data_IF_729050135379
#
_entry.id   IF_729050135379
#
_cell.length_a   1.000
_cell.length_b   1.000
_cell.length_c   1.000
_cell.angle_alpha   90.00
_cell.angle_beta   90.00
_cell.angle_gamma   90.00
#
_symmetry.space_group_name_H-M   'P 1'
#
loop_
_entity.id
_entity.type
_entity.pdbx_description
1 polymer ?
#
# COMPACT_ATOMS: atom_id res chain seq x y z
N UNK A 1 4.90 -8.44 -10.18
CA UNK A 1 5.34 -9.89 -10.30
C UNK A 1 4.29 -10.25 -9.61
N UNK A 2 4.23 -11.55 -10.06
CA UNK A 2 3.04 -12.79 -9.93
C UNK A 2 3.30 -14.33 -9.36
N UNK A 3 2.78 -15.16 -8.66
CA UNK A 3 3.04 -16.08 -8.58
C UNK A 3 2.34 -17.44 -9.19
N UNK A 4 2.34 -18.88 -8.93
CA UNK A 4 1.99 -19.45 -9.70
C UNK A 4 0.25 -19.16 -8.82
N UNK A 5 -0.59 -18.98 -7.53
CA UNK A 5 -1.20 -18.85 -7.50
C UNK A 5 -1.92 -17.80 -7.63
N UNK A 6 -1.57 -16.51 -8.62
CA UNK A 6 -2.16 -15.47 -9.02
C UNK A 6 -1.77 -15.50 -10.51
N UNK A 7 -1.09 -15.39 -10.97
CA UNK A 7 -0.82 -15.40 -12.61
C UNK A 7 -1.86 -15.35 -13.36
N UNK A 8 -2.95 -16.28 -13.10
CA UNK A 8 -3.88 -16.87 -14.39
C UNK A 8 -4.62 -15.36 -13.72
N UNK A 9 -5.03 -15.40 -12.73
CA UNK A 9 -6.13 -14.50 -12.10
C UNK A 9 -5.92 -13.20 -12.25
N UNK A 10 -4.54 -13.09 -12.27
CA UNK A 10 -3.82 -11.31 -12.92
C UNK A 10 -3.88 -10.96 -14.19
N UNK A 11 -3.77 -12.07 -15.05
CA UNK A 11 -4.58 -11.60 -16.55
C UNK A 11 -5.37 -11.36 -16.64
N UNK A 12 -6.71 -12.70 -16.19
CA UNK A 12 -7.80 -12.55 -16.76
C UNK A 12 -8.30 -11.16 -16.19
N UNK A 13 -8.09 -11.09 -14.65
CA UNK A 13 -8.35 -9.73 -14.55
C UNK A 13 -7.60 -8.28 -15.25
N UNK A 14 -6.99 -8.12 -15.77
CA UNK A 14 -6.28 -7.08 -16.76
C UNK A 14 -6.85 -7.04 -17.63
N UNK A 15 -7.13 -8.14 -18.13
CA UNK A 15 -8.20 -8.72 -19.76
C UNK A 15 -9.37 -8.53 -19.98
N UNK A 16 -10.15 -8.52 -18.48
CA UNK A 16 -11.22 -8.38 -18.58
C UNK A 16 -11.73 -6.94 -18.21
N UNK A 17 -10.56 -6.27 -17.61
CA UNK A 17 -11.25 -4.78 -17.30
C UNK A 17 -10.34 -3.91 -18.09
N UNK A 18 -9.72 -4.17 -20.05
CA UNK A 18 -9.20 -3.46 -21.00
C UNK A 18 -8.01 -2.71 -20.37
N UNK A 19 -7.34 -3.67 -19.25
CA UNK A 19 -5.86 -3.04 -18.17
C UNK A 19 -6.36 -1.97 -17.47
N UNK A 20 -7.42 -1.80 -16.89
CA UNK A 20 -7.52 -0.63 -16.40
C UNK A 20 -7.20 1.06 -17.68
N UNK A 21 -7.35 0.90 -18.62
CA UNK A 21 -7.11 1.94 -19.85
C UNK A 21 -5.65 2.19 -20.06
N UNK A 22 -4.83 1.10 -19.59
CA UNK A 22 -3.24 1.20 -19.69
C UNK A 22 -3.44 0.35 -21.49
N UNK A 23 -2.18 0.23 -21.95
CA UNK A 23 -1.93 -0.32 -23.27
C UNK A 23 -1.15 -1.39 -22.60
N UNK A 24 -2.08 -2.62 -22.73
CA UNK A 24 -1.21 -4.30 -22.43
C UNK A 24 0.37 -4.19 -22.55
N UNK A 25 0.46 -3.35 -23.65
CA UNK A 25 2.79 -3.53 -23.81
C UNK A 25 3.37 -2.86 -22.37
N UNK A 26 2.67 -1.53 -21.59
CA UNK A 26 2.68 -1.45 -20.72
C UNK A 26 2.82 -2.16 -19.41
N UNK A 27 2.52 -3.11 -19.55
CA UNK A 27 2.40 -4.25 -18.21
C UNK A 27 2.86 -5.49 -18.64
N UNK A 28 3.33 -5.70 -17.82
CA UNK A 28 4.71 -7.01 -17.97
C UNK A 28 4.57 -7.81 -16.94
N UNK A 29 3.75 -8.95 -16.39
CA UNK A 29 3.65 -10.23 -15.65
C UNK A 29 4.81 -10.85 -15.49
N UNK A 30 6.12 -10.58 -14.68
CA UNK A 30 6.88 -11.69 -14.21
C UNK A 30 6.25 -12.47 -13.51
N UNK A 31 6.38 -14.16 -13.46
CA UNK A 31 5.77 -14.67 -12.69
C UNK A 31 7.24 -15.28 -11.86
N UNK A 32 7.52 -15.26 -10.18
CA UNK A 32 8.42 -15.91 -9.55
C UNK A 32 8.12 -17.65 -9.69
N UNK A 33 8.88 -18.47 -9.61
CA UNK A 33 9.03 -19.36 -9.08
C UNK A 33 9.29 -20.54 -8.06
N UNK A 34 8.28 -20.97 -7.86
CA UNK A 34 8.83 -21.95 -6.14
C UNK A 34 10.18 -22.80 -5.94
N UNK A 35 10.19 -22.75 -4.79
CA UNK A 35 11.15 -23.41 -4.44
C UNK A 35 11.47 -24.78 -3.02
N UNK A 36 11.55 -26.10 -3.52
CA UNK A 36 11.34 -27.12 -2.45
C UNK A 36 11.21 -26.63 -1.03
N UNK A 37 10.53 -27.47 -0.55
CA UNK A 37 10.13 -27.28 0.97
C UNK A 37 10.64 -28.32 1.85
N UNK A 38 11.24 -27.91 2.83
CA UNK A 38 11.80 -28.78 3.91
C UNK A 38 11.10 -29.19 4.95
N UNK A 39 11.30 -30.59 5.26
CA UNK A 39 10.22 -31.09 6.35
C UNK A 39 10.72 -31.07 7.85
N UNK A 40 12.38 -31.29 8.16
CA UNK A 40 12.89 -31.03 9.18
C UNK A 40 14.12 -30.20 9.23
N UNK A 41 14.82 -30.54 10.62
CA UNK A 41 16.07 -29.74 10.85
C UNK A 41 17.35 -30.11 9.60
N UNK A 42 17.44 -31.32 9.41
CA UNK A 42 18.57 -31.84 8.30
C UNK A 42 18.49 -31.69 6.85
N UNK A 43 17.18 -30.85 6.93
CA UNK A 43 16.67 -30.31 5.42
C UNK A 43 16.22 -31.17 4.34
N UNK A 44 15.56 -32.44 4.80
CA UNK A 44 15.40 -33.26 4.17
C UNK A 44 13.89 -32.67 3.63
N UNK A 45 13.95 -32.99 1.84
CA UNK A 45 12.67 -32.56 1.22
C UNK A 45 11.22 -33.00 1.77
N UNK A 46 10.78 -32.09 1.36
CA UNK A 46 9.09 -32.36 1.78
C UNK A 46 8.41 -32.68 0.77
N UNK A 47 7.41 -33.83 0.59
CA UNK A 47 6.97 -34.25 -0.21
C UNK A 47 5.38 -33.95 -0.43
N UNK A 48 4.61 -33.89 -1.32
CA UNK A 48 3.84 -33.01 -1.18
C UNK A 48 2.37 -33.48 -1.09
N UNK A 49 1.60 -33.19 0.59
CA UNK A 49 0.09 -34.05 0.74
C UNK A 49 -0.27 -34.43 -0.38
N UNK A 50 -0.87 -34.72 -0.82
CA UNK A 50 -1.65 -35.08 -2.07
C UNK A 50 -0.70 -36.55 -3.24
N UNK A 51 0.52 -35.96 -3.22
CA UNK A 51 1.17 -36.80 -4.44
C UNK A 51 2.72 -37.61 -3.48
N UNK A 52 2.80 -38.19 -3.08
CA UNK A 52 4.12 -38.80 -2.35
C UNK A 52 5.42 -38.65 -3.20
N UNK A 53 4.81 -39.02 -4.83
CA UNK A 53 5.91 -38.72 -5.98
C UNK A 53 6.50 -37.06 -6.13
N UNK A 54 6.22 -36.13 -5.41
CA UNK A 54 5.98 -34.71 -5.64
C UNK A 54 6.65 -34.40 -4.77
N UNK A 55 7.88 -33.57 -5.04
CA UNK A 55 8.28 -32.40 -3.92
C UNK A 55 7.27 -31.11 -3.45
N UNK A 56 7.20 -31.45 -2.65
CA UNK A 56 5.84 -29.81 -2.27
C UNK A 56 6.89 -28.76 -2.45
N UNK A 57 6.51 -27.40 -3.12
CA UNK A 57 6.71 -26.60 -3.05
C UNK A 57 6.15 -25.23 -2.37
N UNK A 58 6.68 -24.48 -2.04
CA UNK A 58 6.40 -22.42 -2.10
C UNK A 58 6.82 -21.66 -2.47
N UNK A 59 6.47 -20.21 -2.42
CA UNK A 59 7.13 -19.16 -3.35
C UNK A 59 8.35 -19.33 -2.43
N UNK A 60 9.78 -18.32 -3.07
CA UNK A 60 10.51 -18.27 -2.55
C UNK A 60 10.28 -16.28 -1.90
N UNK A 61 9.44 -16.17 -1.69
CA UNK A 61 9.48 -14.49 -1.45
C UNK A 61 9.32 -13.41 -2.23
N UNK A 62 9.11 -12.39 -1.73
CA UNK A 62 9.44 -10.91 -2.80
C UNK A 62 10.54 -10.64 -3.18
N UNK A 63 11.77 -11.09 -2.67
CA UNK A 63 12.77 -10.77 -3.20
C UNK A 63 13.15 -11.31 -4.78
N UNK A 64 12.93 -12.21 -5.36
CA UNK A 64 12.89 -12.50 -7.15
C UNK A 64 12.72 -11.79 -7.39
N UNK A 65 11.65 -10.39 -7.13
CA UNK A 65 11.72 -9.36 -8.48
C UNK A 65 12.80 -8.67 -8.75
N UNK A 66 13.96 -8.78 -7.78
CA UNK A 66 15.39 -8.25 -8.42
C UNK A 66 15.93 -9.15 -9.39
N UNK A 67 15.78 -10.74 -9.40
CA UNK A 67 16.14 -11.60 -10.37
C UNK A 67 15.24 -11.59 -11.51
N UNK A 68 14.17 -11.77 -11.24
CA UNK A 68 13.23 -11.24 -12.56
C UNK A 68 13.30 -10.12 -13.39
N UNK A 69 13.28 -9.37 -12.63
CA UNK A 69 13.63 -7.90 -13.24
C UNK A 69 15.24 -7.85 -14.29
N UNK A 70 16.07 -8.46 -13.59
CA UNK A 70 17.46 -8.53 -14.10
C UNK A 70 17.45 -9.46 -15.00
N UNK A 71 17.16 -10.82 -15.16
CA UNK A 71 16.63 -11.53 -16.46
C UNK A 71 15.69 -11.35 -17.69
N UNK A 72 14.78 -10.24 -16.87
CA UNK A 72 13.52 -10.02 -18.15
C UNK A 72 14.27 -9.16 -18.77
N UNK A 73 15.44 -8.53 -18.59
CA UNK A 73 15.71 -7.32 -19.34
C UNK A 73 15.21 -6.14 -19.55
N UNK A 74 14.06 -6.10 -18.59
CA UNK A 74 13.01 -4.79 -18.29
C UNK A 74 13.84 -3.49 -17.86
N UNK A 75 14.73 -3.52 -16.86
CA UNK A 75 15.62 -2.08 -16.60
C UNK A 75 16.00 -1.75 -17.82
N UNK A 76 17.16 -2.73 -18.79
CA UNK A 76 17.79 -1.72 -19.80
C UNK A 76 16.71 -0.96 -20.73
N UNK A 77 15.52 -1.64 -21.00
CA UNK A 77 14.59 -0.95 -21.67
C UNK A 77 13.83 0.43 -21.09
N UNK A 78 13.55 0.23 -19.76
CA UNK A 78 13.77 1.23 -18.92
C UNK A 78 14.45 2.53 -18.81
N UNK A 79 15.72 2.38 -18.89
CA UNK A 79 16.94 2.72 -19.03
C UNK A 79 17.12 3.74 -20.37
N UNK A 80 17.10 2.95 -21.28
CA UNK A 80 17.27 3.51 -22.53
C UNK A 80 16.23 4.33 -23.24
N UNK A 81 14.68 4.57 -22.34
CA UNK A 81 14.02 5.32 -22.48
C UNK A 81 13.69 6.60 -21.65
N UNK A 82 14.84 6.78 -20.72
CA UNK A 82 14.94 7.98 -20.32
C UNK A 82 14.56 7.52 -18.44
N UNK A 83 14.35 6.64 -18.23
CA UNK A 83 13.13 6.42 -16.97
C UNK A 83 14.88 6.57 -15.91
N UNK A 84 14.04 7.00 -14.76
CA UNK A 84 15.52 7.13 -13.69
C UNK A 84 14.46 6.18 -11.69
N UNK A 85 13.92 6.15 -11.65
CA UNK A 85 13.83 5.45 -10.83
C UNK A 85 12.56 4.46 -11.01
N UNK A 86 12.50 3.58 -9.91
CA UNK A 86 12.33 2.45 -10.06
C UNK A 86 11.16 2.11 -8.67
N UNK A 87 9.91 2.09 -8.56
CA UNK A 87 8.73 2.16 -7.38
C UNK A 87 8.83 0.46 -7.35
N UNK A 88 8.68 -0.06 -5.99
CA UNK A 88 8.06 -1.00 -5.84
C UNK A 88 7.11 -0.86 -4.84
N UNK A 89 5.82 -1.21 -4.72
CA UNK A 89 4.78 -1.35 -4.02
C UNK A 89 4.56 -2.55 -3.73
N UNK A 90 3.21 -2.69 -2.44
CA UNK A 90 2.84 -3.88 -1.96
C UNK A 90 1.27 -3.88 -2.55
N UNK A 91 0.46 -4.83 -2.80
CA UNK A 91 -0.61 -5.09 -3.49
C UNK A 91 -2.12 -4.26 -2.87
N UNK A 92 -1.69 -4.19 -1.64
CA UNK A 92 -3.03 -3.75 -0.73
C UNK A 92 -3.15 -2.62 -0.22
N UNK A 93 -2.01 -1.78 -0.21
CA UNK A 93 -2.11 -0.27 0.18
C UNK A 93 -2.75 0.81 -0.51
N UNK A 94 -3.49 0.90 -0.75
CA UNK A 94 -4.12 2.13 -1.81
C UNK A 94 -3.60 3.67 -1.40
N UNK A 95 -3.90 3.36 -0.48
CA UNK A 95 -3.62 4.97 0.41
C UNK A 95 -1.76 5.25 -0.36
N UNK A 96 -0.86 4.61 -0.73
CA UNK A 96 0.33 4.92 -0.82
C UNK A 96 0.72 6.24 -1.95
N UNK A 97 -0.41 6.05 -3.04
CA UNK A 97 -0.23 6.86 -4.50
C UNK A 97 -0.13 8.80 -3.81
N UNK A 98 -0.53 8.73 -2.72
CA UNK A 98 -0.55 10.26 -2.39
C UNK A 98 0.81 10.26 -2.26
N UNK A 99 1.54 9.48 -1.19
CA UNK A 99 2.97 9.63 -0.61
C UNK A 99 4.86 9.84 -1.70
N UNK A 100 3.87 8.67 -2.92
CA UNK A 100 5.19 8.84 -3.56
C UNK A 100 5.67 9.78 -3.97
N UNK A 101 4.70 11.21 -4.52
CA UNK A 101 5.54 11.98 -5.31
C UNK A 101 6.14 13.08 -4.10
N UNK A 102 6.00 13.13 -2.64
CA UNK A 102 6.62 13.74 -2.28
C UNK A 102 8.30 12.96 -1.55
N UNK A 103 7.70 11.67 -1.29
CA UNK A 103 9.34 10.44 -1.40
C UNK A 103 9.94 10.31 -2.20
N UNK A 104 9.75 10.78 -3.82
CA UNK A 104 10.32 10.92 -5.26
C UNK A 104 10.98 11.99 -4.76
N UNK A 105 10.68 13.31 -4.32
CA UNK A 105 11.41 14.63 -4.07
C UNK A 105 12.55 14.31 -3.13
N UNK A 106 11.90 13.85 -2.04
CA UNK A 106 13.26 13.49 -0.97
C UNK A 106 14.02 12.72 -1.71
N UNK A 107 14.17 11.54 -1.95
CA UNK A 107 14.80 10.46 -3.33
C UNK A 107 15.74 11.64 -4.20
N UNK A 108 15.41 12.81 -4.45
CA UNK A 108 16.17 13.39 -5.62
C UNK A 108 16.76 14.67 -4.61
N UNK A 109 16.26 14.95 -4.21
CA UNK A 109 17.04 16.15 -3.07
C UNK A 109 18.23 15.54 -2.34
N UNK A 110 18.44 14.38 -1.59
CA UNK A 110 19.06 13.52 -0.92
C UNK A 110 20.17 12.93 -1.86
N UNK A 111 19.53 12.60 -3.01
CA UNK A 111 20.24 11.54 -4.16
C UNK A 111 20.59 10.04 -3.81
N UNK A 112 19.49 9.60 -2.96
CA UNK A 112 19.54 8.61 -2.66
C UNK A 112 19.24 7.70 -3.60
N UNK A 113 20.18 6.09 -3.56
CA UNK A 113 20.24 5.24 -4.52
C UNK A 113 18.58 4.25 -4.28
N UNK A 114 18.43 4.13 -2.74
CA UNK A 114 17.70 3.53 -2.39
C UNK A 114 16.70 3.98 -0.93
N UNK A 115 15.10 4.36 -1.14
CA UNK A 115 14.83 4.98 -0.28
C UNK A 115 13.53 3.75 0.20
N UNK A 116 13.90 3.56 1.47
CA UNK A 116 12.75 3.32 2.18
C UNK A 116 11.31 3.73 2.81
N UNK A 117 10.49 3.82 2.19
CA UNK A 117 9.17 4.72 2.89
C UNK A 117 8.89 3.94 4.33
N UNK A 118 8.63 5.01 5.14
CA UNK A 118 8.42 4.31 6.75
C UNK A 118 7.61 5.61 7.09
N UNK A 119 6.64 4.72 8.25
CA UNK A 119 5.81 5.47 9.23
C UNK A 119 6.19 5.70 10.33
N UNK A 120 5.74 6.33 11.35
CA UNK A 120 5.40 6.45 12.77
C UNK A 120 4.97 5.10 13.13
N UNK A 121 6.04 4.17 13.89
CA UNK A 121 5.26 3.02 14.26
C UNK A 121 5.31 3.00 15.91
N UNK A 122 4.50 2.06 16.41
CA UNK A 122 4.59 1.84 18.26
C UNK A 122 5.73 0.51 17.94
N UNK A 123 6.34 0.61 19.62
CA UNK A 123 7.75 -0.56 19.70
C UNK A 123 5.98 -1.75 19.90
N UNK A 124 7.17 -3.02 19.37
CA UNK A 124 6.39 -3.98 19.24
C UNK A 124 5.76 -4.35 18.00
N UNK A 125 4.77 -3.66 17.36
CA UNK A 125 4.10 -3.29 16.39
C UNK A 125 4.93 -4.34 15.36
N UNK A 126 3.69 -4.82 14.76
CA UNK A 126 4.39 -5.92 13.63
C UNK A 126 4.64 -5.32 11.93
N UNK A 127 6.06 -4.65 12.46
CA UNK A 127 5.79 -3.86 11.27
C UNK A 127 7.59 -3.86 11.60
N UNK A 128 8.30 -4.23 10.55
CA UNK A 128 10.03 -3.78 10.79
C UNK A 128 10.77 -2.51 10.87
N UNK A 129 11.45 -2.43 11.70
CA UNK A 129 12.26 -0.60 12.08
C UNK A 129 13.06 -0.71 10.83
N UNK A 130 13.07 0.36 10.27
CA UNK A 130 14.29 1.41 9.90
C UNK A 130 15.22 1.49 11.27
N UNK A 131 17.17 0.72 10.84
CA UNK A 131 17.92 0.85 11.80
C UNK A 131 18.98 1.22 11.26
N UNK A 132 20.26 2.13 11.89
CA UNK A 132 21.11 2.03 11.27
C UNK A 132 22.26 0.78 12.17
N UNK A 133 22.89 -0.31 11.46
CA UNK A 133 23.59 -1.44 11.82
C UNK A 133 24.67 -1.17 11.81
N UNK A 134 25.82 -1.04 12.66
CA UNK A 134 27.33 -0.81 13.04
C UNK A 134 27.89 -2.49 13.55
N UNK A 135 28.48 -2.44 12.14
CA UNK A 135 29.36 -3.99 12.91
C UNK A 135 30.78 -3.40 13.54
N UNK A 136 31.66 -3.90 14.24
CA UNK A 136 32.32 -3.86 14.91
C UNK A 136 33.44 -3.71 14.25
N UNK A 137 33.68 -3.79 12.91
CA UNK A 137 34.88 -2.99 11.98
C UNK A 137 35.13 -2.05 11.40
N UNK A 138 33.70 -0.89 11.84
CA UNK A 138 33.08 0.27 11.61
C UNK A 138 32.22 0.48 10.46
N UNK A 139 31.84 -0.79 9.40
CA UNK A 139 31.09 -0.79 8.27
C UNK A 139 29.72 -0.67 8.93
N UNK A 140 28.68 0.13 8.61
CA UNK A 140 27.23 0.12 8.64
C UNK A 140 26.61 0.63 7.47
N UNK A 141 25.69 -0.01 7.95
CA UNK A 141 24.16 -0.16 6.94
C UNK A 141 22.77 0.69 7.17
N UNK A 142 21.84 1.44 6.55
CA UNK A 142 20.92 1.50 7.18
C UNK A 142 19.52 0.79 6.23
N UNK A 143 19.19 0.08 6.91
CA UNK A 143 18.15 -1.13 6.82
C UNK A 143 16.80 -1.62 7.88
N UNK A 144 15.89 -2.52 7.21
CA UNK A 144 14.78 -2.89 7.64
C UNK A 144 15.28 -3.86 8.63
N UNK A 145 14.99 -4.02 9.87
CA UNK A 145 14.94 -5.27 10.67
C UNK A 145 13.81 -5.66 10.91
N UNK A 146 13.75 -6.98 11.31
CA UNK A 146 12.48 -7.36 11.27
C UNK A 146 11.73 -7.13 12.50
N UNK A 147 10.09 -6.69 12.91
CA UNK A 147 9.75 -6.39 14.54
C UNK A 147 9.90 -7.77 15.19
N UNK A 148 10.19 -8.87 14.48
CA UNK A 148 10.56 -10.13 15.47
C UNK A 148 12.58 -10.61 15.66
N UNK A 149 12.64 -9.39 14.71
CA UNK A 149 14.37 -9.55 15.23
C UNK A 149 15.17 -8.54 15.80
N UNK A 150 14.07 -6.89 15.78
CA UNK A 150 14.58 -5.86 16.35
C UNK A 150 14.88 -6.16 18.05
N UNK A 151 13.39 -6.21 18.93
CA UNK A 151 13.99 -6.30 20.29
C UNK A 151 14.68 -7.19 20.87
N UNK A 152 15.06 -8.30 19.92
CA UNK A 152 16.61 -8.79 20.81
C UNK A 152 17.58 -8.17 19.98
N UNK A 153 17.86 -7.61 19.20
CA UNK A 153 19.06 -6.76 18.33
C UNK A 153 19.19 -6.08 19.13
N UNK A 154 18.18 -5.47 19.20
CA UNK A 154 18.77 -4.40 20.36
C UNK A 154 19.03 -4.59 21.77
N UNK A 155 18.27 -5.13 22.67
CA UNK A 155 19.16 -6.09 23.88
C UNK A 155 20.61 -6.13 23.54
N UNK A 156 20.84 -7.09 22.47
CA UNK A 156 22.21 -7.30 22.39
C UNK A 156 23.02 -6.25 21.89
N UNK A 157 22.52 -5.01 21.56
CA UNK A 157 23.40 -3.80 21.01
C UNK A 157 22.92 -2.59 21.55
N UNK A 158 22.68 -3.26 23.25
CA UNK A 158 23.42 -1.93 24.07
C UNK A 158 22.06 -1.33 24.67
N UNK A 159 20.51 -1.82 23.72
CA UNK A 159 19.67 -1.07 24.42
C UNK A 159 18.94 -2.35 25.38
N UNK A 160 19.10 -1.94 26.69
CA UNK A 160 18.87 -2.58 27.89
C UNK A 160 16.58 -2.98 27.89
N UNK A 161 16.28 -2.35 27.42
CA UNK A 161 14.99 -2.18 27.18
C UNK A 161 14.27 -2.71 25.89
N UNK A 162 15.34 -2.69 25.20
CA UNK A 162 14.56 -3.15 23.77
C UNK A 162 14.06 -2.30 22.58
N UNK A 163 12.96 -2.88 21.92
CA UNK A 163 12.34 -1.73 20.78
C UNK A 163 11.03 -1.52 22.20
N UNK A 164 11.43 -0.18 22.68
CA UNK A 164 10.29 1.05 23.37
C UNK A 164 10.27 2.08 22.67
N UNK A 165 8.79 3.01 23.33
CA UNK A 165 8.52 3.84 22.50
C UNK A 165 9.84 5.30 23.17
N UNK A 166 9.94 5.96 22.80
CA UNK A 166 10.42 7.64 22.68
C UNK A 166 9.40 8.03 23.44
N UNK A 167 9.91 9.20 23.68
CA UNK A 167 9.10 10.65 24.54
C UNK A 167 7.67 10.90 23.68
N UNK A 168 8.09 10.50 22.09
CA UNK A 168 6.71 11.02 21.55
C UNK A 168 5.79 10.04 21.42
N UNK A 169 5.63 8.79 22.20
CA UNK A 169 4.76 8.03 21.87
C UNK A 169 5.01 6.68 21.25
N UNK A 170 6.23 7.33 19.97
CA UNK A 170 6.70 6.22 18.97
C UNK A 170 7.94 5.60 19.23
N UNK A 171 7.87 4.45 18.70
CA UNK A 171 9.56 3.83 18.45
C UNK A 171 10.17 4.59 17.80
N UNK A 172 11.35 4.95 18.39
CA UNK A 172 12.57 5.99 17.28
C UNK A 172 12.63 5.54 16.49
N UNK A 173 12.74 4.25 15.74
CA UNK A 173 13.04 3.20 14.40
C UNK A 173 11.60 3.25 13.53
N UNK A 174 11.50 4.11 12.84
CA UNK A 174 9.96 4.07 12.11
C UNK A 174 9.50 3.30 11.11
N UNK A 175 9.36 2.61 11.16
CA UNK A 175 8.15 1.64 10.69
C UNK A 175 8.31 1.42 9.25
N UNK A 176 8.68 0.34 8.83
CA UNK A 176 9.19 0.19 7.03
C UNK A 176 7.77 -0.52 6.21
N UNK A 177 6.93 0.15 5.55
CA UNK A 177 6.12 0.10 4.71
C UNK A 177 6.25 -0.77 3.32
N UNK A 178 7.28 -1.19 3.49
CA UNK A 178 8.11 -2.05 2.38
C UNK A 178 7.44 -1.42 0.96
N UNK A 179 7.91 -0.19 0.84
CA UNK A 179 7.58 0.88 -0.52
C UNK A 179 9.05 1.51 -0.67
N UNK A 180 9.46 0.91 -1.38
CA UNK A 180 10.77 1.66 -1.76
C UNK A 180 10.98 2.06 -3.19
N UNK A 181 11.73 2.87 -3.20
CA UNK A 181 11.91 3.87 -4.40
C UNK A 181 13.30 3.90 -4.71
N UNK A 182 13.88 3.22 -6.15
CA UNK A 182 15.47 2.86 -6.07
C UNK A 182 16.11 3.87 -7.32
N UNK A 183 16.94 4.31 -7.62
CA UNK A 183 17.77 5.02 -8.74
C UNK A 183 18.06 3.60 -9.82
N UNK A 184 17.90 3.78 -10.85
CA UNK A 184 17.47 3.02 -11.83
C UNK A 184 18.97 2.83 -12.17
N UNK A 185 20.00 3.32 -12.61
CA UNK A 185 21.44 3.23 -13.33
C UNK A 185 22.04 2.60 -11.97
N UNK A 186 22.19 2.66 -10.07
CA UNK A 186 22.75 1.85 -9.73
C UNK A 186 22.61 0.69 -9.93
N UNK A 187 21.00 0.76 -9.96
CA UNK A 187 20.11 -0.65 -9.18
C UNK A 187 20.67 -2.15 -10.72
N UNK A 188 20.93 -1.30 -11.90
CA UNK A 188 21.14 -1.99 -12.78
C UNK A 188 22.70 -2.48 -12.77
N UNK A 189 23.66 -1.59 -12.27
CA UNK A 189 24.95 -1.87 -11.90
C UNK A 189 25.20 -3.16 -10.86
N UNK A 190 24.21 -2.74 -9.94
CA UNK A 190 24.21 -4.03 -8.61
C UNK A 190 23.32 -5.05 -9.37
N UNK A 191 22.81 -5.11 -9.97
CA UNK A 191 22.10 -6.29 -10.23
C UNK A 191 22.86 -7.34 -10.95
N UNK A 192 23.85 -6.23 -11.96
CA UNK A 192 24.69 -7.11 -13.20
C UNK A 192 25.69 -7.87 -12.29
N UNK A 193 25.74 -7.32 -11.61
CA UNK A 193 27.19 -7.99 -10.60
C UNK A 193 26.50 -9.23 -9.37
N UNK A 194 25.32 -9.00 -9.09
CA UNK A 194 24.92 -10.29 -8.22
C UNK A 194 23.80 -10.83 -8.92
N UNK A 195 23.57 -10.67 -10.01
CA UNK A 195 22.43 -12.02 -11.35
C UNK A 195 21.22 -11.54 -10.35
N UNK A 196 20.70 -10.47 -9.29
CA UNK A 196 19.53 -10.01 -8.76
C UNK A 196 19.61 -10.90 -7.55
N UNK A 197 20.68 -12.18 -7.18
CA UNK A 197 20.30 -12.83 -6.44
C UNK A 197 20.03 -11.85 -4.90
N UNK A 198 19.39 -11.97 -3.99
CA UNK A 198 18.83 -11.45 -2.57
C UNK A 198 19.44 -12.57 -1.65
N UNK A 199 20.03 -11.91 -0.36
CA UNK A 199 20.24 -13.05 0.47
C UNK A 199 19.05 -13.60 1.25
N UNK A 200 19.79 -14.93 1.37
CA UNK A 200 18.20 -16.01 1.77
C UNK A 200 18.41 -15.90 3.39
N UNK A 201 17.57 -16.56 3.61
CA UNK A 201 17.29 -16.96 5.25
C UNK A 201 15.90 -18.06 4.98
N UNK A 202 15.89 -18.65 6.47
CA UNK A 202 14.95 -19.64 6.59
C UNK A 202 13.98 -19.33 8.20
N UNK A 203 12.90 -19.70 8.63
CA UNK A 203 11.77 -19.36 9.54
C UNK A 203 11.05 -20.32 9.40
N UNK A 204 11.54 -21.31 10.30
CA UNK A 204 10.82 -22.56 10.36
C UNK A 204 10.04 -22.07 11.82
N UNK A 205 8.60 -22.36 11.50
CA UNK A 205 7.44 -22.60 12.50
C UNK A 205 7.70 -24.29 13.45
N UNK A 206 8.14 -24.13 14.45
CA UNK A 206 8.36 -25.07 15.47
C UNK A 206 6.93 -25.76 16.09
N UNK A 207 7.00 -27.02 16.39
CA UNK A 207 5.33 -27.60 16.80
C UNK A 207 5.64 -26.75 18.54
N UNK A 208 6.75 -26.69 18.86
CA UNK A 208 6.81 -26.57 20.24
C UNK A 208 8.45 -25.74 20.78
N UNK A 209 8.72 -25.30 21.93
CA UNK A 209 9.54 -24.78 22.29
C UNK A 209 11.57 -25.40 21.81
N UNK A 210 11.08 -27.11 21.91
CA UNK A 210 12.16 -27.75 22.04
C UNK A 210 13.29 -27.50 20.34
N UNK A 211 12.26 -26.76 19.48
CA UNK A 211 12.65 -27.08 18.30
C UNK A 211 13.13 -27.82 17.26
N UNK A 212 12.58 -29.14 17.91
CA UNK A 212 13.14 -30.45 16.98
C UNK A 212 12.28 -30.73 15.65
N UNK A 213 11.06 -30.76 16.05
CA UNK A 213 9.76 -30.50 14.62
C UNK A 213 9.58 -29.52 14.09
N UNK A 214 9.11 -29.51 13.15
CA UNK A 214 8.34 -28.20 12.69
C UNK A 214 6.72 -28.69 12.14
N UNK A 215 5.98 -27.77 12.81
CA UNK A 215 4.32 -27.11 12.62
C UNK A 215 3.98 -27.78 11.00
N UNK A 216 4.65 -27.29 10.52
CA UNK A 216 4.38 -27.38 8.88
C UNK A 216 5.75 -27.07 8.21
N UNK A 217 6.23 -27.55 6.74
CA UNK A 217 7.45 -27.61 6.21
C UNK A 217 7.75 -26.20 5.90
N UNK A 218 9.19 -25.76 6.29
CA UNK A 218 9.97 -24.23 6.03
C UNK A 218 10.10 -24.23 3.77
N UNK A 219 10.96 -23.49 4.15
CA UNK A 219 11.70 -23.05 2.48
C UNK A 219 12.28 -22.02 2.61
N UNK A 220 13.13 -21.64 2.02
CA UNK A 220 14.35 -20.37 1.91
C UNK A 220 13.50 -19.60 1.66
N UNK A 221 13.57 -18.29 1.80
CA UNK A 221 12.77 -17.02 1.59
C UNK A 221 14.03 -15.59 1.46
N UNK A 222 13.25 -15.20 0.58
CA UNK A 222 14.35 -13.41 0.48
C UNK A 222 13.17 -12.86 0.55
N UNK A 223 13.55 -11.59 0.85
CA UNK A 223 12.95 -9.98 0.71
C UNK A 223 13.73 -9.15 -0.12
N UNK A 224 12.58 -8.35 -0.44
CA UNK A 224 13.01 -7.27 -1.49
C UNK A 224 13.36 -5.96 -0.96
N UNK A 225 13.29 -6.06 0.25
CA UNK A 225 13.57 -4.85 1.56
C UNK A 225 15.23 -5.37 1.95
N UNK A 226 15.53 -6.09 1.67
CA UNK A 226 17.24 -6.46 1.68
C UNK A 226 17.88 -6.53 0.70
N UNK A 227 16.98 -5.98 -0.32
CA UNK A 227 18.48 -5.05 -1.58
C UNK A 227 19.51 -4.60 -1.00
N UNK A 228 19.15 -3.07 -0.31
CA UNK A 228 20.57 -2.58 0.69
C UNK A 228 21.60 -3.59 1.06
N UNK A 229 21.68 -4.57 1.46
CA UNK A 229 22.61 -5.34 1.83
C UNK A 229 23.72 -6.10 0.40
N UNK A 230 23.32 -5.94 -0.61
CA UNK A 230 24.48 -6.61 -1.53
C UNK A 230 25.19 -5.16 -1.64
N UNK A 231 24.50 -3.56 -1.60
CA UNK A 231 25.06 -2.70 -1.91
C UNK A 231 26.52 -2.38 -1.30
N UNK A 232 27.26 -1.60 -1.68
CA UNK A 232 28.82 -0.84 -1.05
C UNK A 232 28.58 -0.20 0.04
N UNK A 233 29.47 0.28 0.93
CA UNK A 233 29.17 1.26 1.97
C UNK A 233 28.95 2.45 1.52
N UNK A 234 29.44 3.08 0.36
CA UNK A 234 29.37 4.13 0.04
C UNK A 234 27.75 4.82 -1.11
N UNK A 235 26.91 3.77 -1.17
CA UNK A 235 25.60 3.81 -1.30
C UNK A 235 24.84 4.50 -0.23
N UNK A 236 24.31 5.64 -0.91
CA UNK A 236 23.40 6.11 -0.42
C UNK A 236 22.02 5.49 -0.08
N UNK A 237 21.75 5.17 0.63
CA UNK A 237 20.42 4.61 1.29
C UNK A 237 20.04 5.25 2.54
N UNK A 238 18.42 5.63 2.44
CA UNK A 238 18.04 6.24 3.06
C UNK A 238 16.36 6.00 3.69
N UNK A 239 15.82 6.72 4.06
CA UNK A 239 14.36 6.47 4.34
C UNK A 239 13.33 7.49 4.16
N UNK A 240 12.22 7.49 4.26
CA UNK A 240 11.49 8.66 4.10
C UNK A 240 10.12 8.51 5.14
N UNK A 241 10.10 9.47 6.09
CA UNK A 241 9.07 9.09 6.84
C UNK A 241 7.68 9.96 6.78
N UNK A 242 6.81 9.50 6.97
CA UNK A 242 5.47 9.66 6.20
C UNK A 242 4.17 9.73 7.49
N UNK A 243 3.29 10.32 6.79
CA UNK A 243 2.14 10.43 8.09
C UNK A 243 1.22 9.29 7.96
N UNK A 244 0.63 8.63 8.75
CA UNK A 244 0.32 7.22 8.41
C UNK A 244 -1.06 7.57 7.57
N UNK A 245 -1.48 8.31 8.13
CA UNK A 245 -2.70 9.26 7.21
C UNK A 245 -2.85 9.54 5.78
N UNK A 246 -1.75 9.48 5.16
CA UNK A 246 -1.50 9.89 3.82
C UNK A 246 -0.49 8.68 2.88
N UNK A 247 -0.46 7.37 3.92
CA UNK A 247 0.92 6.81 2.99
C UNK A 247 0.00 5.11 3.30
N UNK A 248 -0.22 4.92 4.74
CA UNK A 248 -0.14 3.27 5.32
C UNK A 248 -1.69 3.18 5.53
N UNK A 249 -2.18 2.41 4.36
CA UNK A 249 -3.57 1.65 5.22
C UNK A 249 -3.80 0.20 4.01
N UNK A 250 -2.67 -0.58 4.84
CA UNK A 250 -2.56 -2.59 4.03
C UNK A 250 -4.24 -2.93 4.23
N UNK A 251 -4.46 -3.82 3.53
CA UNK A 251 -5.47 -5.39 3.56
C UNK A 251 -4.70 -5.96 4.27
N UNK A 252 -4.22 -6.64 5.39
CA UNK A 252 -4.28 -7.66 5.62
C UNK A 252 -4.72 -8.58 6.67
N UNK A 253 -5.69 -7.84 7.54
CA UNK A 253 -6.49 -9.08 8.63
C UNK A 253 -7.86 -9.34 7.98
N UNK A 254 -8.51 -10.64 8.03
CA UNK A 254 -9.77 -11.09 7.72
C UNK A 254 -10.53 -10.37 8.78
N UNK A 255 -11.56 -10.49 8.86
CA UNK A 255 -12.99 -9.75 9.47
C UNK A 255 -12.71 -9.98 10.82
N UNK A 256 -12.38 -11.02 11.50
CA UNK A 256 -12.26 -11.76 12.97
C UNK A 256 -11.35 -11.43 13.57
N UNK A 257 -10.18 -11.24 12.72
CA UNK A 257 -8.48 -10.90 13.57
C UNK A 257 -8.78 -9.43 13.41
N UNK A 258 -9.18 -8.63 12.32
CA UNK A 258 -9.55 -7.15 12.81
C UNK A 258 -10.05 -6.78 14.17
N UNK A 259 -11.26 -7.39 14.29
CA UNK A 259 -12.48 -7.46 15.40
C UNK A 259 -11.54 -7.52 16.92
N UNK A 260 -10.36 -8.60 16.86
CA UNK A 260 -9.67 -8.64 17.71
C UNK A 260 -8.53 -7.67 18.57
N UNK A 261 -8.64 -7.10 17.33
CA UNK A 261 -7.41 -5.64 17.40
C UNK A 261 -7.61 -4.80 18.19
N UNK A 262 -6.70 -4.46 19.78
CA UNK A 262 -7.44 -3.42 20.44
C UNK A 262 -7.45 -1.70 20.05
N UNK A 263 -8.56 -1.06 20.69
CA UNK A 263 -9.08 -0.05 20.21
C UNK A 263 -7.70 1.01 20.13
N UNK A 264 -7.74 1.63 19.13
CA UNK A 264 -6.80 2.51 19.18
C UNK A 264 -5.60 1.99 18.07
N UNK A 265 -5.95 0.67 18.06
CA UNK A 265 -4.33 -0.02 17.37
C UNK A 265 -4.88 -0.09 15.85
N UNK A 266 -4.21 -0.10 14.66
CA UNK A 266 -4.54 -0.25 13.00
C UNK A 266 -5.40 -1.65 12.74
N UNK A 267 -6.32 -1.52 12.56
CA UNK A 267 -6.92 -2.84 12.14
C UNK A 267 -6.81 -3.32 11.05
N UNK A 268 -6.45 -2.90 9.71
CA UNK A 268 -5.31 -3.36 8.97
C UNK A 268 -6.68 -4.13 7.80
N UNK A 269 -7.70 -3.79 8.14
CA UNK A 269 -8.77 -4.92 7.21
C UNK A 269 -9.62 -4.33 6.17
N UNK A 270 -10.30 -4.34 5.23
CA UNK A 270 -10.96 -3.76 4.01
C UNK A 270 -11.74 -2.75 4.45
N UNK A 271 -12.52 -2.74 5.83
CA UNK A 271 -13.06 -1.80 6.41
C UNK A 271 -12.48 -0.64 6.72
N UNK A 272 -11.45 -0.76 7.67
CA UNK A 272 -10.13 0.31 7.88
C UNK A 272 -9.57 0.95 6.26
N UNK A 273 -8.95 0.05 5.79
CA UNK A 273 -8.56 0.72 4.13
C UNK A 273 -9.65 1.58 3.45
N UNK A 274 -10.61 1.35 3.44
CA UNK A 274 -11.67 1.86 2.57
C UNK A 274 -11.62 3.43 3.52
N UNK A 275 -11.80 3.04 5.01
CA UNK A 275 -12.13 4.61 5.83
C UNK A 275 -11.13 5.39 5.58
N UNK A 276 -9.65 4.65 5.46
CA UNK A 276 -8.42 5.48 5.67
C UNK A 276 -8.25 6.23 3.97
N UNK A 277 -9.03 5.75 3.39
CA UNK A 277 -9.04 6.26 1.96
C UNK A 277 -10.05 8.14 2.13
N UNK A 278 -10.84 7.48 3.16
CA UNK A 278 -12.03 8.97 3.37
C UNK A 278 -11.55 10.23 3.57
N UNK A 279 -11.05 9.47 4.44
CA UNK A 279 -10.39 10.05 5.79
C UNK A 279 -9.30 11.19 5.07
N UNK A 280 -8.47 10.14 4.42
CA UNK A 280 -7.02 11.12 3.55
C UNK A 280 -7.69 12.19 2.77
N UNK A 281 -8.81 11.52 1.78
CA UNK A 281 -9.80 12.56 1.03
C UNK A 281 -10.07 13.85 1.80
N UNK A 282 -10.92 13.65 2.50
CA UNK A 282 -11.74 14.63 3.73
C UNK A 282 -10.47 15.78 4.45
N UNK A 283 -9.25 15.01 4.63
CA UNK A 283 -8.43 16.23 5.72
C UNK A 283 -7.29 17.05 4.36
N UNK A 284 -7.40 16.48 3.15
CA UNK A 284 -6.57 17.15 2.18
C UNK A 284 -8.00 18.01 1.57
N UNK A 285 -8.95 18.44 1.48
CA UNK A 285 -9.44 18.96 1.32
C UNK A 285 -9.69 20.18 2.36
N UNK A 286 -10.11 19.48 3.75
CA UNK A 286 -9.54 20.61 4.72
C UNK A 286 -8.34 21.39 4.83
N UNK A 287 -7.68 20.97 4.55
CA UNK A 287 -5.67 21.44 4.04
C UNK A 287 -6.06 22.28 2.71
N UNK A 288 -7.10 22.41 1.75
CA UNK A 288 -7.35 23.21 0.80
C UNK A 288 -8.14 23.81 0.86
N UNK A 289 -8.94 24.23 2.15
CA UNK A 289 -9.52 25.22 2.40
C UNK A 289 -11.14 25.12 2.27
N UNK A 290 -11.54 23.47 1.83
CA UNK A 290 -13.26 23.15 2.25
C UNK A 290 -13.37 22.96 3.41
N UNK A 291 -14.89 23.10 4.29
CA UNK A 291 -15.16 23.13 4.85
C UNK A 291 -15.83 21.41 4.70
N UNK A 292 -15.12 20.93 5.66
CA UNK A 292 -15.76 18.88 5.21
C UNK A 292 -16.70 18.77 6.91
N UNK A 293 -17.73 18.21 7.30
CA UNK A 293 -17.76 17.94 8.22
C UNK A 293 -16.93 17.02 8.97
N UNK A 294 -16.91 16.61 10.53
CA UNK A 294 -16.19 15.24 10.90
C UNK A 294 -16.71 14.22 11.23
N UNK A 295 -16.05 12.96 10.93
CA UNK A 295 -16.26 11.76 10.78
C UNK A 295 -17.71 11.27 12.17
N UNK A 296 -17.95 10.17 11.98
CA UNK A 296 -19.05 9.57 12.95
C UNK A 296 -18.60 8.46 12.92
N UNK A 297 -18.52 7.51 14.43
CA UNK A 297 -17.76 6.80 14.33
C UNK A 297 -19.43 5.75 14.46
N UNK A 298 -18.37 4.22 13.32
CA UNK A 298 -19.86 3.14 13.39
C UNK A 298 -19.19 1.75 13.62
N UNK A 299 -19.77 0.83 13.62
CA UNK A 299 -19.25 -0.27 13.72
C UNK A 299 -19.36 -1.48 12.67
N UNK A 300 -18.60 -2.06 11.85
CA UNK A 300 -18.19 -2.81 11.26
C UNK A 300 -18.03 -4.46 10.98
N UNK A 301 -18.19 -5.08 11.22
CA UNK A 301 -17.58 -6.76 11.59
C UNK A 301 -16.96 -6.73 13.02
N UNK A 302 -17.75 -6.14 14.11
CA UNK A 302 -16.86 -5.91 15.09
C UNK A 302 -15.76 -4.66 15.35
N UNK A 303 -15.60 -4.21 14.17
CA UNK A 303 -14.46 -3.07 14.16
C UNK A 303 -15.46 -1.57 14.47
N UNK A 304 -14.69 -1.14 15.73
CA UNK A 304 -15.01 0.82 15.54
C UNK A 304 -14.27 1.69 15.04
N UNK A 305 -15.08 2.26 13.59
CA UNK A 305 -14.16 3.39 12.89
C UNK A 305 -14.72 4.37 12.71
N UNK A 306 -13.77 5.35 12.30
CA UNK A 306 -14.01 6.80 11.87
C UNK A 306 -15.09 6.77 10.49
N UNK A 307 -16.14 7.23 10.35
CA UNK A 307 -16.92 7.40 8.60
C UNK A 307 -16.72 8.40 8.47
N UNK A 308 -15.87 9.02 7.85
CA UNK A 308 -15.68 10.64 6.96
C UNK A 308 -16.74 10.48 5.85
N UNK A 309 -16.87 11.73 5.63
CA UNK A 309 -17.72 11.65 3.89
C UNK A 309 -17.25 11.03 3.15
N UNK A 310 -17.51 10.28 1.96
CA UNK A 310 -17.37 9.49 1.31
C UNK A 310 -16.69 10.08 0.00
N UNK A 311 -15.64 10.80 0.01
CA UNK A 311 -14.84 11.77 -1.44
C UNK A 311 -14.26 10.58 -1.82
N UNK A 312 -13.52 10.92 -2.95
CA UNK A 312 -13.39 9.79 -4.12
C UNK A 312 -12.99 10.29 -5.07
N UNK A 313 -11.91 10.30 -5.65
CA UNK A 313 -11.59 11.03 -6.91
C UNK A 313 -10.52 10.08 -7.76
N UNK A 314 -10.82 10.13 -9.45
CA UNK A 314 -9.66 9.46 -10.05
C UNK A 314 -7.78 10.04 -10.18
N UNK A 315 -7.02 9.35 -10.19
CA UNK A 315 -5.69 10.06 -10.29
C UNK A 315 -5.82 11.22 -11.10
N UNK A 316 -6.18 10.92 -12.35
CA UNK A 316 -6.62 12.38 -13.38
C UNK A 316 -7.18 13.59 -12.84
N UNK A 317 -7.59 13.20 -11.75
CA UNK A 317 -8.19 15.11 -11.45
C UNK A 317 -7.15 15.27 -10.59
N UNK A 318 -5.91 14.51 -9.27
CA UNK A 318 -5.58 15.22 -8.61
C UNK A 318 -4.58 14.55 -8.04
N UNK A 319 -2.93 14.27 -8.46
CA UNK A 319 -2.08 13.61 -7.43
C UNK A 319 -1.33 13.96 -6.68
N UNK A 320 -0.88 15.59 -6.61
CA UNK A 320 -0.39 16.36 -5.78
C UNK A 320 -1.62 17.67 -4.76
N UNK A 321 -1.03 18.02 -3.82
CA UNK A 321 -2.02 18.96 -2.91
C UNK A 321 -1.60 20.03 -4.07
N UNK A 322 -1.10 20.56 -4.87
CA UNK A 322 -1.34 21.88 -5.99
C UNK A 322 -2.36 21.79 -6.92
N UNK A 323 -2.34 20.25 -7.24
CA UNK A 323 -3.44 20.00 -8.22
C UNK A 323 -4.77 20.21 -7.51
N UNK A 324 -4.98 19.98 -6.89
CA UNK A 324 -6.00 20.12 -5.37
C UNK A 324 -6.28 21.49 -5.36
N UNK A 325 -5.18 22.44 -4.75
CA UNK A 325 -5.74 23.78 -4.76
C UNK A 325 -5.94 24.42 -5.74
N UNK A 326 -5.24 23.91 -6.93
CA UNK A 326 -5.47 24.68 -8.35
C UNK A 326 -7.61 24.42 -8.80
N UNK A 327 -7.88 23.28 -8.02
CA UNK A 327 -8.83 23.26 -8.56
C UNK A 327 -10.48 23.47 -7.43
N UNK A 328 -9.99 23.87 -6.55
CA UNK A 328 -10.97 24.30 -5.61
C UNK A 328 -10.86 25.73 -4.92
N UNK A 329 -11.95 26.55 -5.41
CA UNK A 329 -12.20 28.07 -4.99
C UNK A 329 -13.39 28.48 -4.13
N UNK A 330 -13.23 29.73 -3.68
CA UNK A 330 -14.26 30.07 -3.34
C UNK A 330 -14.90 29.07 -2.02
N UNK A 331 -16.21 29.46 -1.31
CA UNK A 331 -16.67 28.96 -0.53
C UNK A 331 -17.17 27.42 -0.47
N UNK A 332 -16.51 26.41 0.43
CA UNK A 332 -17.08 24.46 -0.63
C UNK A 332 -16.94 23.96 1.06
N UNK A 333 -18.43 23.67 1.02
CA UNK A 333 -18.61 22.74 1.95
C UNK A 333 -19.11 21.15 1.75
N UNK A 334 -19.16 20.51 2.56
CA UNK A 334 -19.23 18.98 2.20
C UNK A 334 -20.17 18.32 4.02
N UNK A 335 -21.19 17.81 3.78
CA UNK A 335 -21.45 17.61 4.96
C UNK A 335 -21.16 16.15 5.60
N UNK A 336 -21.35 15.72 6.35
CA UNK A 336 -21.04 14.41 7.19
C UNK A 336 -21.31 13.50 6.29
N UNK A 337 -22.72 13.70 5.84
CA UNK A 337 -23.56 12.26 5.15
C UNK A 337 -23.38 12.22 3.51
N UNK A 338 -22.47 13.05 2.98
CA UNK A 338 -22.36 13.42 1.77
C UNK A 338 -21.45 12.38 0.64
N UNK A 339 -21.61 11.94 -0.44
CA UNK A 339 -20.55 11.19 -1.05
C UNK A 339 -20.25 12.41 -2.22
N UNK A 340 -18.87 12.01 -2.99
CA UNK A 340 -18.47 13.16 -3.91
C UNK A 340 -17.19 12.13 -4.84
N UNK A 341 -18.11 12.01 -6.05
CA UNK A 341 -17.09 11.30 -6.69
C UNK A 341 -16.52 11.63 -8.10
N UNK A 342 -15.38 12.01 -8.36
CA UNK A 342 -15.11 12.82 -9.36
C UNK A 342 -14.12 12.32 -9.83
N UNK A 343 -14.37 12.38 -11.23
CA UNK A 343 -14.09 11.29 -12.58
C UNK A 343 -13.45 12.45 -13.75
N UNK A 344 -12.35 13.22 -14.08
CA UNK A 344 -12.46 13.86 -14.72
C UNK A 344 -11.17 14.94 -14.38
N UNK A 345 -10.54 15.50 -15.30
CA UNK A 345 -9.01 15.69 -15.39
C UNK A 345 -9.46 17.44 -14.85
N UNK A 346 -10.21 17.90 -15.55
CA UNK A 346 -10.61 19.24 -15.38
C UNK A 346 -11.69 19.96 -14.62
N UNK A 347 -11.73 19.58 -13.37
CA UNK A 347 -12.94 19.62 -12.99
C UNK A 347 -12.75 20.77 -11.75
N UNK A 348 -13.70 21.74 -11.67
CA UNK A 348 -13.25 23.00 -10.81
C UNK A 348 -14.30 22.94 -9.65
N UNK A 349 -13.92 22.90 -8.25
CA UNK A 349 -14.89 22.91 -7.32
C UNK A 349 -15.31 24.53 -7.00
N UNK A 350 -16.12 24.88 -7.06
CA UNK A 350 -16.31 26.53 -6.80
C UNK A 350 -17.53 26.86 -6.27
N UNK A 351 -17.78 27.29 -4.80
CA UNK A 351 -18.58 27.39 -4.33
C UNK A 351 -19.85 26.48 -3.87
N UNK A 352 -19.28 25.33 -4.18
CA UNK A 352 -20.09 24.23 -3.37
C UNK A 352 -20.53 24.07 -2.41
N UNK A 353 -22.16 23.53 -1.69
CA UNK A 353 -22.54 23.18 -0.91
C UNK A 353 -23.19 21.79 -1.14
N UNK A 354 -22.87 20.51 -0.66
CA UNK A 354 -23.10 19.90 -0.72
C UNK A 354 -23.38 18.64 0.80
N UNK A 355 -24.79 18.46 0.41
CA UNK A 355 -25.76 17.96 1.41
C UNK A 355 -26.52 16.33 0.46
N UNK A 356 -25.60 15.36 0.21
CA UNK A 356 -26.42 14.71 -0.67
C UNK A 356 -25.40 13.91 -1.24
N UNK A 357 -25.43 12.94 -2.59
CA UNK A 357 -24.71 12.38 -3.28
C UNK A 357 -24.26 12.99 -4.61
N UNK A 358 -22.88 13.79 -4.89
CA UNK A 358 -22.67 13.78 -6.39
C UNK A 358 -21.53 13.64 -7.22
N UNK A 359 -21.93 13.04 -8.39
CA UNK A 359 -21.42 12.37 -8.92
C UNK A 359 -20.64 12.96 -10.08
N UNK A 360 -19.57 13.94 -10.21
CA UNK A 360 -19.41 14.50 -11.64
C UNK A 360 -18.28 13.40 -12.71
N UNK A 361 -18.70 13.01 -14.03
CA UNK A 361 -17.55 12.09 -15.12
C UNK A 361 -17.57 13.08 -15.55
N UNK A 362 -16.21 13.04 -16.57
CA UNK A 362 -15.81 14.12 -17.42
C UNK A 362 -14.74 13.98 -18.52
N UNK A 363 -14.87 13.47 -19.77
CA UNK A 363 -13.79 13.24 -20.63
C UNK A 363 -12.80 14.49 -20.14
N UNK A 364 -11.80 13.88 -20.58
CA UNK A 364 -10.48 14.57 -20.45
C UNK A 364 -10.21 16.03 -20.47
N UNK A 365 -10.75 16.27 -21.64
CA UNK A 365 -10.47 17.30 -22.78
C UNK A 365 -12.02 18.29 -22.26
N UNK A 366 -12.49 17.86 -21.06
CA UNK A 366 -13.84 18.51 -20.70
C UNK A 366 -13.42 19.42 -19.77
N UNK A 367 -13.76 20.88 -19.38
CA UNK A 367 -13.51 21.50 -18.58
C UNK A 367 -14.86 21.31 -17.88
N UNK A 368 -15.05 21.31 -16.73
CA UNK A 368 -16.40 21.52 -15.82
C UNK A 368 -16.05 22.12 -14.38
N UNK A 369 -16.82 23.47 -14.54
CA UNK A 369 -17.25 23.67 -13.02
C UNK A 369 -18.29 23.80 -12.42
N UNK A 370 -18.23 23.00 -11.59
CA UNK A 370 -19.29 22.90 -10.38
C UNK A 370 -19.37 23.58 -9.02
N UNK A 371 -20.68 24.07 -9.17
CA UNK A 371 -21.15 25.04 -7.98
C UNK A 371 -22.36 25.25 -7.85
N UNK A 372 -22.75 26.01 -6.52
CA UNK A 372 -24.10 25.84 -5.78
C UNK A 372 -24.48 24.38 -5.07
N UNK A 373 -25.96 24.48 -5.10
CA UNK A 373 -26.10 24.04 -3.25
C UNK A 373 -26.71 22.81 -4.02
N UNK A 374 -26.50 21.42 -3.51
CA UNK A 374 -26.38 19.82 -4.11
C UNK A 374 -27.06 19.42 -3.20
N UNK A 375 -28.65 19.05 -2.93
CA UNK A 375 -29.17 18.72 -1.69
C UNK A 375 -30.26 17.37 -2.30
N UNK A 376 -29.70 16.68 -1.54
CA UNK A 376 -30.52 15.21 -2.05
C UNK A 376 -30.34 13.72 -0.96
N UNK A 377 -31.21 13.21 -1.16
CA UNK A 377 -31.52 11.95 0.04
C UNK A 377 -29.55 10.97 -0.29
N UNK A 378 -28.61 11.46 -0.93
CA UNK A 378 -27.75 10.79 -0.92
C UNK A 378 -27.49 9.27 -0.36
N UNK A 379 -26.69 8.69 0.16
CA UNK A 379 -26.00 6.89 -0.14
C UNK A 379 -26.57 6.79 1.75
N UNK A 380 -26.89 5.97 1.73
CA UNK A 380 -27.33 5.26 3.09
C UNK A 380 -26.31 3.92 3.38
N UNK A 381 -25.87 3.48 4.17
CA UNK A 381 -24.34 2.68 4.74
C UNK A 381 -25.13 1.71 4.92
N UNK A 382 -25.25 0.27 5.11
CA UNK A 382 -26.30 -1.14 5.68
C UNK A 382 -24.94 -1.72 5.84
N UNK A 383 -25.33 -2.36 7.44
CA UNK A 383 -24.40 -3.57 8.04
C UNK A 383 -24.45 -4.52 6.73
N UNK A 384 -23.24 -5.05 6.72
CA UNK A 384 -22.96 -6.27 6.43
C UNK A 384 -22.55 -7.81 7.06
N UNK A 385 -23.00 -8.30 7.83
CA UNK A 385 -21.76 -9.68 8.63
C UNK A 385 -21.35 -10.74 7.80
N UNK A 386 -19.72 -10.44 7.61
CA UNK A 386 -18.95 -11.02 6.81
C UNK A 386 -19.01 -12.82 6.99
N UNK A 387 -20.09 -13.22 7.58
CA UNK A 387 -20.48 -14.45 7.68
C UNK A 387 -21.73 -14.45 6.94
N UNK A 388 -22.60 -13.52 6.36
CA UNK A 388 -23.35 -14.04 5.26
C UNK A 388 -23.14 -14.20 3.75
N UNK A 389 -23.08 -15.83 3.87
CA UNK A 389 -22.75 -16.60 2.72
C UNK A 389 -23.71 -16.05 1.05
N UNK A 390 -24.48 -15.23 1.56
CA UNK A 390 -25.34 -15.07 0.14
C UNK A 390 -25.20 -13.51 -0.37
N UNK A 391 -23.96 -12.81 0.27
CA UNK A 391 -23.47 -11.63 -0.41
C UNK A 391 -21.89 -12.25 -0.97
N UNK A 392 -21.39 -11.52 -1.78
CA UNK A 392 -20.54 -11.00 -2.44
C UNK A 392 -18.83 -11.00 -1.15
N UNK A 393 -18.06 -11.72 -1.73
CA UNK A 393 -17.09 -12.23 -0.64
C UNK A 393 -16.11 -10.60 -0.18
N UNK A 394 -16.44 -9.58 -1.30
CA UNK A 394 -15.45 -8.36 -1.26
C UNK A 394 -16.62 -7.25 -0.69
N UNK A 395 -18.22 -7.64 -0.32
CA UNK A 395 -19.41 -6.91 0.31
C UNK A 395 -18.98 -7.55 1.84
N UNK A 396 -19.11 -8.81 2.13
CA UNK A 396 -18.72 -9.21 3.47
C UNK A 396 -17.66 -8.99 4.44
N UNK A 397 -16.52 -8.88 3.37
CA UNK A 397 -14.99 -8.68 4.03
C UNK A 397 -15.17 -7.21 4.43
N UNK A 398 -16.04 -5.78 3.81
CA UNK A 398 -15.42 -4.81 4.12
C UNK A 398 -16.83 -4.37 5.31
N UNK A 399 -17.38 -5.15 5.10
CA UNK A 399 -18.80 -5.29 6.43
C UNK A 399 -19.62 -4.34 6.18
N UNK A 400 -20.22 -3.99 4.87
CA UNK A 400 -21.23 -2.92 4.59
C UNK A 400 -21.50 -2.54 3.30
N UNK A 401 -22.23 -2.35 2.91
CA UNK A 401 -22.97 -2.23 1.64
C UNK A 401 -23.48 -0.52 0.97
N UNK A 402 -23.27 0.16 0.47
CA UNK A 402 -23.99 1.36 0.33
C UNK A 402 -25.16 1.12 -0.58
N UNK A 403 -26.62 1.07 0.20
CA UNK A 403 -27.69 1.41 -0.43
C UNK A 403 -27.81 3.25 -1.35
N UNK A 404 -27.68 3.28 -2.58
CA UNK A 404 -27.88 4.47 -3.32
C UNK A 404 -29.44 5.13 -3.42
N UNK A 405 -30.07 6.02 -2.49
CA UNK A 405 -31.23 6.26 -2.43
C UNK A 405 -31.37 7.39 -2.99
N UNK A 406 -30.67 8.51 -3.24
CA UNK A 406 -30.59 9.36 -4.51
C UNK A 406 -29.39 10.07 -4.37
N UNK A 407 -29.07 10.23 -5.84
CA UNK A 407 -27.51 10.90 -6.11
C UNK A 407 -28.13 12.02 -7.45
N UNK A 408 -26.79 12.66 -7.50
CA UNK A 408 -27.05 13.92 -9.12
C UNK A 408 -25.58 13.37 -9.89
N UNK A 409 -26.11 12.44 -10.84
CA UNK A 409 -24.78 11.97 -11.62
C UNK A 409 -24.58 12.79 -12.51
N UNK A 410 -23.57 13.19 -13.12
CA UNK A 410 -23.48 14.15 -13.85
C UNK A 410 -22.12 13.36 -15.21
N UNK A 411 -22.32 13.22 -16.88
CA UNK A 411 -21.83 12.88 -17.55
C UNK A 411 -21.79 14.26 -18.40
N UNK A 412 -20.31 14.33 -18.71
CA UNK A 412 -19.84 14.96 -19.78
C UNK A 412 -18.91 14.45 -20.70
N UNK A 413 -19.61 13.91 -21.66
CA UNK A 413 -18.93 12.86 -22.52
C UNK A 413 -17.56 13.67 -24.06
N UNK A 414 -17.97 14.73 -23.94
CA UNK A 414 -17.71 15.49 -25.04
C UNK A 414 -16.76 16.17 -24.84
N UNK A 415 -15.65 16.80 -25.68
CA UNK A 415 -14.68 18.14 -25.27
C UNK A 415 -15.27 19.48 -24.98
N UNK A 416 -15.04 20.21 -24.61
CA UNK A 416 -15.87 21.67 -24.17
C UNK A 416 -15.58 22.10 -22.87
N UNK A 417 -16.21 23.55 -22.72
CA UNK A 417 -16.34 24.45 -21.05
C UNK A 417 -17.59 23.98 -20.87
N UNK A 418 -17.68 23.17 -19.90
CA UNK A 418 -19.29 23.30 -18.78
C UNK A 418 -19.26 23.62 -17.39
N UNK A 419 -20.61 24.24 -17.40
CA UNK A 419 -21.06 24.29 -16.35
C UNK A 419 -22.34 23.10 -15.34
N UNK A 420 -21.51 23.34 -13.98
CA UNK A 420 -22.68 22.69 -13.46
C UNK A 420 -23.30 23.11 -11.95
N UNK A 421 -24.24 23.68 -12.01
CA UNK A 421 -25.23 24.36 -11.02
C UNK A 421 -26.47 23.56 -11.35
N UNK A 422 -27.25 23.18 -9.72
CA UNK A 422 -28.16 23.21 -9.50
C UNK A 422 -29.90 23.13 -9.51
#
# INVERSE_FOLDING_TARGET
MTSDDTHSRTLQLLESNAYFGMKPTQVKLLKQEKVACLEDNDAHLALDPHNKYEIQTKPHGHGDVHSLLFTSGLLKLWHDVGLRWVLFFQDTNGLLFKAIPASLGVSAKKQYQVNSLAVPRKAKEAIGGITRLTHKDGRAMVINVEYNQLDPLLRASGYPDGDVNCETGYSPFPGNINQLIIELGPYIEELTQTGGAIKEFVNPKYKDATKTAFKSSTRLECMMQDYPKTLPPSARVGFTVMDVWLAYAPVKNNPEDAAKVPEGNPFHSATSGEMAIYRAHSLILRKAGVKVDDPVHQVFNGQRVEVWPRVVWKPKWALTFSDIKSKVSGNNSISQRSTLVIKGKNIILEDISLDGALIIDAHDNAKVKAGGSFDNKGWVIETVDYKDTSVPEEVRIRGFRFNKVEQLDKSYSEAGEFSLNP
#
